data_IF_663643889987
#
_entry.id   IF_663643889987
#
_cell.length_a   1.000
_cell.length_b   1.000
_cell.length_c   1.000
_cell.angle_alpha   90.00
_cell.angle_beta   90.00
_cell.angle_gamma   90.00
#
_symmetry.space_group_name_H-M   'P 1'
#
loop_
_entity.id
_entity.type
_entity.pdbx_description
1 polymer ?
#
# COMPACT_ATOMS: atom_id res chain seq x y z
N UNK A 1 -3.08 -39.44 45.02
CA UNK A 1 -3.66 -39.18 43.38
C UNK A 1 -4.74 -37.68 43.94
N UNK A 2 -5.06 -36.96 44.80
CA UNK A 2 -5.41 -35.71 44.55
C UNK A 2 -4.74 -34.14 44.06
N UNK A 3 -3.02 -34.35 44.79
CA UNK A 3 -2.08 -33.31 44.09
C UNK A 3 -1.99 -33.45 42.31
N UNK A 4 -1.93 -34.96 42.29
CA UNK A 4 -1.39 -35.51 40.63
C UNK A 4 -2.34 -34.53 39.62
N UNK A 5 -3.67 -35.01 40.38
CA UNK A 5 -4.88 -34.74 39.03
C UNK A 5 -4.88 -33.28 39.28
N UNK A 6 -4.31 -32.02 40.47
CA UNK A 6 -4.64 -30.63 40.50
C UNK A 6 -3.11 -30.05 39.83
N UNK A 7 -2.18 -30.84 40.15
CA UNK A 7 -0.97 -30.56 38.87
C UNK A 7 -1.23 -30.40 37.82
N UNK A 8 -1.97 -32.04 36.98
CA UNK A 8 -2.35 -31.56 35.99
C UNK A 8 -3.50 -30.91 35.14
N UNK A 9 -4.57 -30.51 36.50
CA UNK A 9 -5.50 -29.41 35.84
C UNK A 9 -4.86 -28.22 35.59
N UNK A 10 -3.83 -27.71 36.41
CA UNK A 10 -3.08 -26.56 36.45
C UNK A 10 -1.87 -26.34 35.14
N UNK A 11 -1.61 -27.25 35.12
CA UNK A 11 -0.86 -27.59 33.72
C UNK A 11 -1.65 -27.30 32.19
N UNK A 12 -3.00 -28.02 32.54
CA UNK A 12 -4.26 -27.70 31.28
C UNK A 12 -4.30 -26.18 31.12
N UNK A 13 -4.97 -25.88 32.12
CA UNK A 13 -5.34 -24.14 32.25
C UNK A 13 -3.87 -23.16 31.97
N UNK A 14 -2.60 -23.85 32.05
CA UNK A 14 -1.42 -23.05 31.66
C UNK A 14 -1.27 -22.63 30.43
N UNK A 15 -1.33 -24.24 29.85
CA UNK A 15 -1.71 -24.76 28.34
C UNK A 15 -2.38 -23.64 27.46
N UNK A 16 -3.68 -23.85 28.24
CA UNK A 16 -4.71 -23.00 28.02
C UNK A 16 -4.62 -21.46 27.23
N UNK A 17 -4.09 -21.06 28.55
CA UNK A 17 -3.66 -19.98 28.60
C UNK A 17 -2.69 -19.13 27.84
N UNK A 18 -1.69 -20.17 27.33
CA UNK A 18 -0.58 -20.21 26.36
C UNK A 18 -0.98 -19.77 25.19
N UNK A 19 -1.47 -20.80 24.93
CA UNK A 19 -2.44 -21.12 23.26
C UNK A 19 -3.38 -19.47 23.33
N UNK A 20 -4.24 -19.07 24.35
CA UNK A 20 -4.90 -17.89 23.91
C UNK A 20 -4.11 -16.88 23.75
N UNK A 21 -3.41 -16.91 24.33
CA UNK A 21 -1.99 -15.88 24.49
C UNK A 21 -1.43 -15.48 22.69
N UNK A 22 -1.16 -17.00 22.74
CA UNK A 22 -0.40 -17.43 21.10
C UNK A 22 -0.92 -17.33 20.00
N UNK A 23 -2.51 -17.31 20.27
CA UNK A 23 -3.55 -16.90 18.86
C UNK A 23 -3.10 -15.25 18.94
N UNK A 24 -3.30 -14.95 20.44
CA UNK A 24 -3.80 -13.38 20.52
C UNK A 24 -2.47 -12.42 20.28
N UNK A 25 -1.41 -12.98 19.76
CA UNK A 25 0.03 -12.34 19.26
C UNK A 25 -0.29 -12.87 17.75
N UNK A 26 -0.54 -13.80 17.26
CA UNK A 26 -0.59 -14.18 15.80
C UNK A 26 -1.44 -13.46 15.45
N UNK A 27 -2.71 -13.14 15.87
CA UNK A 27 -3.47 -12.17 15.09
C UNK A 27 -2.98 -10.56 15.15
N UNK A 28 -2.31 -10.19 15.98
CA UNK A 28 -1.64 -8.73 15.84
C UNK A 28 -0.89 -9.13 15.22
N UNK A 29 0.40 -9.31 15.18
CA UNK A 29 1.61 -9.59 14.22
C UNK A 29 1.38 -10.20 12.79
N UNK A 30 0.74 -8.92 12.27
CA UNK A 30 0.86 -9.58 10.67
C UNK A 30 2.13 -9.72 9.88
N UNK A 31 3.42 -9.66 10.29
CA UNK A 31 4.25 -10.13 9.55
C UNK A 31 4.52 -11.68 9.77
N UNK A 32 4.42 -11.99 11.22
CA UNK A 32 4.17 -13.49 12.10
C UNK A 32 2.97 -14.11 10.58
N UNK A 33 2.04 -13.74 10.89
CA UNK A 33 0.50 -14.24 10.56
C UNK A 33 0.40 -13.96 8.78
N UNK A 34 1.08 -13.22 7.95
CA UNK A 34 1.15 -13.26 6.35
C UNK A 34 2.40 -13.46 5.91
N UNK A 35 3.38 -14.40 6.81
CA UNK A 35 5.07 -14.83 6.54
C UNK A 35 4.93 -14.84 5.09
N UNK A 36 3.91 -16.13 4.65
CA UNK A 36 3.98 -17.07 3.66
C UNK A 36 3.61 -15.48 2.63
N UNK A 37 2.61 -14.94 2.30
CA UNK A 37 2.64 -13.90 1.55
C UNK A 37 4.03 -12.87 1.01
N UNK A 38 4.67 -12.35 2.53
CA UNK A 38 5.62 -11.72 2.47
C UNK A 38 6.73 -12.30 1.58
N UNK A 39 7.03 -14.00 2.05
CA UNK A 39 8.03 -14.37 1.30
C UNK A 39 7.67 -14.61 -0.18
N UNK A 40 6.37 -14.47 -0.79
CA UNK A 40 5.91 -14.67 -2.00
C UNK A 40 6.02 -12.93 -3.21
N UNK A 41 6.26 -12.20 -1.94
CA UNK A 41 6.14 -10.57 -2.65
C UNK A 41 7.42 -10.35 -2.41
N UNK A 42 8.16 -10.81 -1.25
CA UNK A 42 9.54 -9.69 -1.18
C UNK A 42 10.60 -10.53 -1.57
N UNK A 43 10.20 -12.12 -1.41
CA UNK A 43 11.02 -13.24 -1.99
C UNK A 43 11.86 -13.85 -0.62
N UNK A 44 11.37 -14.69 -0.40
CA UNK A 44 12.14 -15.96 0.80
C UNK A 44 13.39 -16.05 1.18
N UNK A 45 13.40 -14.95 1.90
CA UNK A 45 14.87 -14.72 2.82
C UNK A 45 15.24 -13.83 2.55
N UNK A 46 14.79 -12.69 1.14
CA UNK A 46 14.82 -11.24 0.90
C UNK A 46 14.71 -10.46 2.14
N UNK A 47 13.71 -10.64 2.91
CA UNK A 47 12.73 -9.69 4.17
C UNK A 47 13.18 -9.94 5.45
N UNK A 48 13.09 -9.14 6.53
CA UNK A 48 13.12 -9.43 7.94
C UNK A 48 12.40 -7.77 8.36
N UNK A 49 11.44 -8.52 9.30
CA UNK A 49 10.88 -7.59 10.25
C UNK A 49 12.01 -6.89 11.12
N UNK A 50 12.11 -5.52 11.20
CA UNK A 50 13.07 -4.98 12.02
C UNK A 50 12.51 -4.10 13.01
N UNK A 51 11.43 -3.67 12.48
CA UNK A 51 10.70 -2.70 13.85
C UNK A 51 8.85 -3.47 13.91
N UNK A 52 8.62 -2.96 15.17
CA UNK A 52 6.86 -2.65 15.10
C UNK A 52 6.58 -1.35 16.13
N UNK A 53 5.60 -0.70 15.72
CA UNK A 53 5.35 0.42 16.85
C UNK A 53 3.73 0.55 16.75
N UNK A 54 3.16 1.17 18.14
CA UNK A 54 1.47 0.86 18.10
C UNK A 54 1.40 2.70 17.91
N UNK A 55 0.45 3.08 17.34
CA UNK A 55 0.26 4.55 16.88
C UNK A 55 -1.04 4.76 17.09
N UNK A 56 -1.29 6.21 17.53
CA UNK A 56 -2.67 6.86 17.17
C UNK A 56 -3.36 7.12 16.02
N UNK A 57 -4.31 6.88 15.54
CA UNK A 57 -5.07 7.16 14.29
C UNK A 57 -5.35 8.62 14.36
N UNK A 58 -5.15 9.65 13.41
CA UNK A 58 -5.84 10.64 13.02
C UNK A 58 -6.98 10.86 12.26
N UNK A 59 -7.33 10.02 11.91
CA UNK A 59 -8.45 9.65 10.69
C UNK A 59 -9.80 8.81 11.87
N UNK A 60 -9.80 8.12 12.35
CA UNK A 60 -11.22 7.40 13.33
C UNK A 60 -10.61 7.65 14.32
N UNK A 61 -11.74 7.31 15.15
CA UNK A 61 -12.12 7.37 16.61
C UNK A 61 -12.57 5.30 17.17
N UNK A 62 -12.31 5.34 18.88
CA UNK A 62 -13.01 4.07 19.21
C UNK A 62 -13.91 5.22 20.19
N UNK A 63 -15.00 4.17 20.63
CA UNK A 63 -15.64 4.61 21.55
C UNK A 63 -15.39 3.54 22.73
N UNK A 64 -15.32 4.03 23.89
CA UNK A 64 -15.13 3.68 25.73
C UNK A 64 -15.70 4.00 25.89
N UNK A 65 -16.66 2.42 27.00
CA UNK A 65 -17.48 3.04 27.79
C UNK A 65 -16.34 3.07 29.16
N UNK A 66 -16.61 4.36 29.88
CA UNK A 66 -15.80 4.28 31.38
C UNK A 66 -17.22 3.43 32.46
N UNK A 67 -16.74 2.30 32.99
CA UNK A 67 -17.43 1.93 33.89
C UNK A 67 -16.96 2.07 35.38
N UNK A 68 -16.04 3.21 35.89
CA UNK A 68 -15.86 3.49 37.01
C UNK A 68 -16.40 4.97 37.09
N UNK A 69 -16.94 5.10 38.40
CA UNK A 69 -17.28 6.83 38.87
C UNK A 69 -16.77 7.93 38.20
N UNK A 70 -15.68 7.99 37.35
CA UNK A 70 -14.95 9.12 37.52
C UNK A 70 -14.53 9.38 35.74
N UNK A 71 -14.74 8.63 35.13
CA UNK A 71 -14.52 8.65 33.55
C UNK A 71 -15.83 8.79 32.79
N UNK A 72 -16.16 10.06 32.25
CA UNK A 72 -17.24 9.72 31.39
C UNK A 72 -16.89 9.30 29.92
N UNK A 73 -18.01 8.28 29.20
CA UNK A 73 -17.92 7.74 27.98
C UNK A 73 -17.41 8.61 27.07
N UNK A 74 -16.77 8.23 26.16
CA UNK A 74 -16.45 9.19 24.55
C UNK A 74 -15.59 8.60 24.03
N UNK A 75 -15.60 9.35 23.09
CA UNK A 75 -14.50 8.52 21.79
C UNK A 75 -12.92 9.09 22.07
N UNK A 76 -12.04 8.45 21.69
CA UNK A 76 -10.74 8.43 21.77
C UNK A 76 -9.78 7.99 20.34
N UNK A 77 -8.71 8.89 19.97
CA UNK A 77 -8.45 8.57 18.55
C UNK A 77 -7.89 6.66 18.84
N UNK A 78 -8.54 6.11 17.15
CA UNK A 78 -8.32 4.47 17.46
C UNK A 78 -6.42 4.21 17.49
N UNK A 79 -6.49 2.81 17.28
CA UNK A 79 -5.05 2.52 17.52
C UNK A 79 -4.59 1.13 16.25
N UNK A 80 -3.46 1.70 15.75
CA UNK A 80 -3.38 0.51 14.59
C UNK A 80 -1.46 0.11 14.96
N UNK A 81 -1.05 -0.58 14.09
CA UNK A 81 0.38 -1.12 14.41
C UNK A 81 0.93 -0.98 12.98
N UNK A 82 2.30 -0.34 13.24
CA UNK A 82 3.30 -0.02 11.77
C UNK A 82 4.59 -1.33 12.13
N UNK A 83 4.22 -2.50 10.97
CA UNK A 83 5.79 -2.87 10.85
C UNK A 83 7.06 -2.52 9.47
N UNK A 84 8.16 -1.86 10.52
CA UNK A 84 9.07 -2.15 9.24
C UNK A 84 9.67 -3.11 9.07
N UNK A 85 9.81 -3.31 7.61
CA UNK A 85 10.45 -4.71 6.85
C UNK A 85 11.53 -4.29 6.25
N UNK A 86 12.65 -5.06 6.48
CA UNK A 86 13.76 -4.36 5.55
C UNK A 86 13.60 -5.75 4.40
N UNK A 87 13.98 -5.27 3.23
CA UNK A 87 13.81 -5.83 2.37
C UNK A 87 15.68 -5.57 1.27
N UNK A 88 15.88 -6.69 1.19
CA UNK A 88 16.81 -6.64 0.28
C UNK A 88 16.82 -7.20 -1.44
N UNK A 89 16.90 -6.49 -2.21
CA UNK A 89 16.97 -6.58 -3.07
C UNK A 89 17.52 -7.01 -4.14
N UNK A 90 17.60 -7.43 -5.13
CA UNK A 90 18.50 -8.31 -6.38
C UNK A 90 20.24 -8.31 -6.32
N UNK A 91 20.20 -7.14 -6.16
CA UNK A 91 21.03 -6.16 -6.43
C UNK A 91 21.98 -6.22 -5.52
N UNK A 92 21.32 -6.65 -4.33
CA UNK A 92 21.92 -6.59 -2.75
C UNK A 92 21.31 -5.40 -1.91
N UNK A 93 20.88 -3.99 -2.48
CA UNK A 93 20.88 -2.81 -2.43
C UNK A 93 19.62 -3.48 -0.69
N UNK A 94 19.59 -2.46 0.71
CA UNK A 94 18.76 -2.89 1.30
C UNK A 94 17.52 -1.59 1.56
N UNK A 95 16.10 -1.62 1.35
CA UNK A 95 15.22 -0.56 1.92
C UNK A 95 14.36 -0.94 2.66
N UNK A 96 13.76 0.03 3.42
CA UNK A 96 12.83 -0.06 4.98
C UNK A 96 11.55 0.43 4.47
N UNK A 97 10.45 -1.08 3.96
CA UNK A 97 9.24 -0.50 4.14
C UNK A 97 8.52 -0.94 4.72
N UNK A 98 7.46 -0.13 5.11
CA UNK A 98 6.32 -0.11 5.99
C UNK A 98 5.28 -0.28 5.59
N UNK A 99 4.42 -1.35 6.41
CA UNK A 99 3.06 -2.10 6.29
C UNK A 99 2.33 -1.47 7.30
N UNK A 100 1.10 -1.47 7.38
CA UNK A 100 0.23 -1.02 8.74
C UNK A 100 -0.89 -1.77 8.81
N UNK A 101 -1.18 -1.71 9.86
CA UNK A 101 -2.91 -2.38 10.14
C UNK A 101 -4.13 -1.40 9.79
N UNK A 102 -3.93 -0.42 9.73
CA UNK A 102 -4.36 1.28 9.68
C UNK A 102 -5.47 0.95 8.84
N UNK A 103 -5.18 0.67 7.76
CA UNK A 103 -6.32 0.72 6.59
C UNK A 103 -7.39 -0.52 6.55
N UNK A 104 -6.95 -1.77 7.14
CA UNK A 104 -7.91 -2.32 7.70
C UNK A 104 -8.74 -1.31 9.13
N UNK A 105 -8.45 -1.14 9.92
CA UNK A 105 -8.98 -0.64 11.29
C UNK A 105 -9.94 0.69 10.73
N UNK A 106 -9.71 1.65 10.19
CA UNK A 106 -10.48 2.31 9.18
C UNK A 106 -11.63 2.05 8.85
N UNK A 107 -11.03 1.01 7.74
CA UNK A 107 -12.40 0.28 7.14
C UNK A 107 -13.49 -0.65 8.22
N UNK A 108 -12.57 -0.80 8.75
CA UNK A 108 -13.56 -1.69 9.83
C UNK A 108 -14.55 -0.71 10.55
N UNK A 109 -14.11 -0.04 11.03
CA UNK A 109 -15.03 1.31 11.52
C UNK A 109 -16.25 1.72 10.27
N UNK A 110 -15.56 2.02 9.74
CA UNK A 110 -17.04 2.28 8.46
C UNK A 110 -17.76 1.85 8.27
N UNK A 111 -17.30 0.00 8.16
CA UNK A 111 -18.47 -0.68 8.19
C UNK A 111 -18.77 -1.82 9.25
N UNK A 112 -20.08 -2.31 9.35
CA UNK A 112 -20.80 -3.22 10.13
C UNK A 112 -19.79 -4.54 9.88
N UNK A 113 -19.81 -5.64 11.05
CA UNK A 113 -18.56 -6.75 10.75
C UNK A 113 -19.69 -7.57 9.76
N UNK A 114 -20.55 -8.01 9.29
CA UNK A 114 -20.61 -9.16 8.00
C UNK A 114 -20.78 -8.49 6.81
N UNK A 115 -20.58 -6.90 6.27
CA UNK A 115 -20.49 -6.49 5.33
C UNK A 115 -19.83 -6.85 4.30
N UNK A 116 -19.96 -6.77 3.38
CA UNK A 116 -19.83 -7.47 1.90
C UNK A 116 -18.61 -6.72 1.15
N UNK A 117 -18.04 -5.15 1.90
CA UNK A 117 -17.29 -4.33 1.78
C UNK A 117 -16.19 -4.16 2.85
N UNK A 118 -16.74 -4.92 4.06
CA UNK A 118 -15.51 -4.88 5.15
C UNK A 118 -14.19 -5.77 4.57
N UNK A 119 -13.15 -5.62 4.99
CA UNK A 119 -11.70 -6.04 4.23
C UNK A 119 -11.79 -7.24 5.62
N UNK A 120 -11.38 -8.11 5.08
CA UNK A 120 -10.67 -9.36 6.08
C UNK A 120 -9.60 -8.96 6.31
N UNK A 121 -8.39 -9.51 7.54
CA UNK A 121 -6.87 -8.83 7.13
C UNK A 121 -6.01 -9.29 6.13
N UNK A 122 -6.16 -10.20 5.21
CA UNK A 122 -5.65 -10.78 4.18
C UNK A 122 -5.74 -9.78 3.38
N UNK A 123 -6.94 -9.32 2.78
CA UNK A 123 -7.29 -8.33 1.75
C UNK A 123 -6.76 -7.05 1.89
N UNK A 124 -7.02 -6.55 3.57
CA UNK A 124 -6.24 -5.36 4.04
C UNK A 124 -4.39 -5.32 3.76
N UNK A 125 -4.03 -6.36 4.37
CA UNK A 125 -2.66 -6.82 4.12
C UNK A 125 -2.03 -6.69 2.72
N UNK A 126 -2.97 -7.43 1.53
CA UNK A 126 -2.47 -7.50 0.54
C UNK A 126 -2.66 -5.59 -0.17
N UNK A 127 -3.83 -4.71 0.25
CA UNK A 127 -3.90 -3.46 0.20
C UNK A 127 -2.34 -2.63 0.13
N UNK A 128 -1.79 -3.18 1.74
CA UNK A 128 -0.61 -2.14 1.87
C UNK A 128 0.81 -2.68 0.47
N UNK A 129 0.56 -4.12 0.71
CA UNK A 129 1.42 -4.29 -0.36
C UNK A 129 1.15 -4.17 -1.62
N UNK A 130 0.44 -3.73 -2.26
CA UNK A 130 0.07 -2.88 -3.45
C UNK A 130 0.49 -1.52 -3.38
N UNK A 131 0.12 -1.22 -2.60
CA UNK A 131 0.51 0.92 -1.69
C UNK A 131 2.26 0.75 -2.60
N UNK A 132 2.85 -0.72 -1.57
CA UNK A 132 4.29 -0.43 -1.47
C UNK A 132 4.14 -0.65 -3.08
N UNK A 133 3.83 -1.38 -3.95
CA UNK A 133 4.35 -2.03 -5.28
C UNK A 133 4.03 -0.79 -6.18
N UNK A 134 2.63 -0.16 -5.90
CA UNK A 134 2.45 1.06 -6.91
C UNK A 134 2.87 2.14 -6.78
N UNK A 135 4.27 2.58 -5.86
CA UNK A 135 4.70 3.09 -5.44
C UNK A 135 6.13 3.11 -6.34
N UNK A 136 6.60 1.24 -5.76
CA UNK A 136 7.95 0.96 -6.55
C UNK A 136 7.45 0.99 -8.11
N UNK A 137 6.70 0.86 -8.52
CA UNK A 137 6.29 0.88 -10.27
C UNK A 137 6.36 2.60 -11.13
N UNK A 138 5.84 3.49 -10.12
CA UNK A 138 5.78 4.47 -10.40
C UNK A 138 7.29 5.56 -10.54
N UNK A 139 8.00 4.47 -9.36
CA UNK A 139 9.27 5.12 -9.68
C UNK A 139 10.49 4.55 -10.36
N UNK A 140 10.04 3.16 -11.30
CA UNK A 140 10.62 2.54 -12.18
C UNK A 140 10.09 3.46 -13.49
N UNK A 141 9.00 4.39 -13.96
CA UNK A 141 8.35 5.17 -14.72
C UNK A 141 8.97 6.53 -14.29
N UNK A 142 9.58 7.21 -13.43
CA UNK A 142 10.58 8.26 -13.09
C UNK A 142 11.95 8.39 -13.70
N UNK A 143 12.47 6.85 -12.82
CA UNK A 143 13.84 6.80 -13.55
C UNK A 143 14.21 6.30 -14.78
N UNK A 144 13.22 5.72 -15.38
CA UNK A 144 13.17 4.56 -16.94
C UNK A 144 12.92 5.84 -17.55
N UNK A 145 11.71 6.41 -17.92
CA UNK A 145 11.33 7.08 -18.71
C UNK A 145 11.40 8.96 -18.76
N UNK A 146 10.82 9.19 -17.69
CA UNK A 146 11.04 10.83 -17.55
C UNK A 146 12.05 11.49 -17.07
N UNK A 147 13.04 10.84 -16.83
CA UNK A 147 14.58 11.43 -15.99
C UNK A 147 15.55 11.50 -17.30
N UNK A 148 14.94 10.96 -18.49
CA UNK A 148 15.54 11.46 -19.57
C UNK A 148 15.01 12.61 -20.39
N UNK A 149 14.11 13.25 -20.07
CA UNK A 149 13.26 14.53 -20.26
C UNK A 149 13.45 15.48 -19.48
N UNK A 150 13.35 15.07 -17.87
CA UNK A 150 13.77 16.22 -16.92
C UNK A 150 14.87 16.11 -16.04
N UNK A 151 15.68 17.39 -16.29
CA UNK A 151 16.60 17.23 -15.60
C UNK A 151 16.16 16.75 -13.89
N UNK A 152 17.20 16.17 -12.98
CA UNK A 152 16.91 15.51 -11.54
C UNK A 152 16.47 16.46 -10.63
N UNK A 153 16.74 17.68 -10.81
CA UNK A 153 15.32 18.51 -10.07
C UNK A 153 14.13 18.68 -9.99
N UNK A 154 13.78 18.92 -11.49
CA UNK A 154 12.88 18.86 -11.97
C UNK A 154 11.98 17.48 -11.60
N UNK A 155 12.87 16.12 -12.04
CA UNK A 155 12.36 14.80 -12.05
C UNK A 155 11.88 14.61 -10.27
N UNK A 156 12.67 15.08 -9.57
CA UNK A 156 12.72 15.24 -7.97
C UNK A 156 11.14 15.70 -7.17
N UNK A 157 10.74 16.74 -8.44
CA UNK A 157 10.02 17.51 -7.99
C UNK A 157 8.58 16.47 -8.30
N UNK A 158 8.42 15.43 -8.74
CA UNK A 158 7.28 15.02 -9.43
C UNK A 158 7.21 13.34 -8.46
N UNK A 159 5.98 13.15 -8.31
CA UNK A 159 5.49 11.78 -7.57
C UNK A 159 4.80 11.07 -8.58
N UNK A 160 5.51 10.02 -8.63
CA UNK A 160 5.11 8.86 -9.81
C UNK A 160 4.44 7.97 -9.31
N UNK A 161 3.09 7.67 -9.73
CA UNK A 161 2.50 6.34 -8.69
C UNK A 161 1.55 5.50 -9.71
N UNK A 162 1.55 4.23 -9.51
CA UNK A 162 0.44 3.77 -10.32
C UNK A 162 -0.79 4.17 -9.07
N UNK A 163 -2.31 4.57 -10.07
CA UNK A 163 -3.26 4.63 -9.23
C UNK A 163 -4.68 4.01 -10.39
N UNK A 164 -5.57 4.25 -9.49
CA UNK A 164 -6.89 3.48 -10.11
C UNK A 164 -8.20 4.59 -9.85
N UNK A 165 -8.54 4.24 -10.96
CA UNK A 165 -10.21 4.28 -11.13
C UNK A 165 -11.13 4.19 -10.29
N UNK A 166 -12.06 4.80 -9.84
CA UNK A 166 -13.48 4.51 -9.25
C UNK A 166 -13.71 4.11 -7.47
N UNK A 167 -12.45 4.99 -6.83
CA UNK A 167 -12.20 4.42 -5.60
C UNK A 167 -11.48 3.18 -5.30
N UNK A 168 -11.71 2.76 -3.99
CA UNK A 168 -10.66 1.75 -3.39
C UNK A 168 -11.46 0.14 -4.20
N UNK A 169 -9.96 -0.58 -4.81
CA UNK A 169 -10.82 -2.13 -5.56
C UNK A 169 -11.51 -2.65 -4.21
N UNK A 170 -12.57 -3.47 -5.36
CA UNK A 170 -13.38 -4.49 -4.00
C UNK A 170 -12.90 -5.18 -3.29
N UNK A 171 -13.27 -6.15 -2.23
CA UNK A 171 -12.16 -6.66 -1.39
C UNK A 171 -11.70 -7.84 -2.28
N UNK A 172 -12.87 -8.49 -3.20
CA UNK A 172 -12.17 -9.65 -3.86
C UNK A 172 -11.15 -9.16 -4.89
N UNK A 173 -10.64 -8.33 -5.11
CA UNK A 173 -9.38 -7.92 -6.34
C UNK A 173 -8.47 -8.22 -5.37
N UNK A 174 -8.45 -7.74 -4.05
CA UNK A 174 -7.02 -8.30 -3.67
C UNK A 174 -6.46 -9.98 -3.54
N UNK A 175 -8.00 -10.48 -3.37
CA UNK A 175 -7.71 -12.00 -3.35
C UNK A 175 -6.98 -12.41 -4.69
N UNK A 176 -7.36 -11.65 -5.77
CA UNK A 176 -6.65 -12.06 -6.95
C UNK A 176 -5.46 -11.61 -7.23
N UNK A 177 -5.35 -10.08 -6.92
CA UNK A 177 -3.73 -9.49 -6.88
C UNK A 177 -2.92 -10.32 -6.23
N UNK A 178 -3.23 -11.14 -5.12
CA UNK A 178 -2.13 -12.12 -4.84
C UNK A 178 -1.89 -13.34 -5.53
N UNK A 179 -2.45 -13.46 -6.57
CA UNK A 179 -2.38 -14.47 -7.07
C UNK A 179 -1.21 -14.60 -8.55
N UNK A 180 -1.10 -12.66 -8.99
CA UNK A 180 -0.70 -12.59 -10.14
C UNK A 180 1.22 -12.46 -9.79
N UNK A 181 1.46 -13.45 -10.84
CA UNK A 181 3.42 -14.35 -10.71
C UNK A 181 3.79 -12.52 -10.68
N UNK A 182 3.67 -11.26 -11.55
CA UNK A 182 4.24 -10.29 -11.03
C UNK A 182 4.13 -9.40 -10.18
N UNK A 183 3.02 -9.54 -9.13
CA UNK A 183 3.13 -9.12 -8.20
C UNK A 183 3.99 -9.29 -7.17
N UNK A 184 5.17 -8.80 -7.21
CA UNK A 184 6.31 -8.91 -6.28
C UNK A 184 7.17 -7.64 -6.39
N UNK A 185 7.93 -7.28 -5.08
CA UNK A 185 8.77 -5.93 -4.86
C UNK A 185 9.79 -5.88 -5.84
N UNK A 186 9.90 -6.76 -6.61
CA UNK A 186 11.06 -6.55 -8.01
C UNK A 186 10.44 -7.08 -8.86
N UNK A 187 9.34 -7.09 -9.15
CA UNK A 187 8.53 -7.62 -10.44
C UNK A 187 7.85 -6.94 -11.21
N UNK A 188 7.51 -6.13 -9.65
CA UNK A 188 6.02 -5.55 -10.36
C UNK A 188 6.42 -4.27 -10.91
N UNK A 189 5.92 -3.99 -12.54
CA UNK A 189 6.43 -2.73 -13.64
C UNK A 189 4.68 -2.10 -13.77
N UNK A 190 5.18 -0.68 -14.00
CA UNK A 190 3.76 -0.28 -14.32
C UNK A 190 3.14 -0.96 -15.51
N UNK A 191 3.63 -1.54 -16.52
CA UNK A 191 3.47 -1.87 -17.66
C UNK A 191 2.30 -3.63 -17.00
N UNK A 192 2.38 -3.87 -15.83
CA UNK A 192 1.89 -4.86 -15.92
C UNK A 192 0.77 -4.85 -14.92
N UNK A 193 0.51 -3.60 -14.24
CA UNK A 193 -0.79 -2.56 -13.52
C UNK A 193 -1.59 -2.12 -14.77
N UNK A 194 -1.15 -1.51 -16.04
CA UNK A 194 -2.04 -0.98 -17.44
C UNK A 194 -2.84 -2.04 -17.76
N UNK A 195 -1.53 -3.22 -18.19
CA UNK A 195 -2.14 -4.25 -18.95
C UNK A 195 -3.17 -5.41 -18.31
N UNK A 196 -3.41 -5.26 -17.10
CA UNK A 196 -4.20 -6.29 -15.96
C UNK A 196 -5.92 -6.09 -16.01
N UNK A 197 -6.32 -7.50 -16.40
CA UNK A 197 -7.96 -7.29 -16.40
C UNK A 197 -7.84 -7.01 -14.63
N UNK A 198 -7.46 -7.09 -13.35
CA UNK A 198 -7.84 -7.05 -12.19
C UNK A 198 -8.76 -5.56 -11.91
N UNK A 199 -7.94 -4.48 -12.50
CA UNK A 199 -8.96 -3.37 -12.06
C UNK A 199 -8.49 -2.16 -12.86
N UNK A 200 -8.72 -0.87 -12.77
CA UNK A 200 -8.84 0.41 -13.82
C UNK A 200 -7.36 0.89 -13.39
N UNK A 201 -6.03 0.60 -14.02
CA UNK A 201 -5.02 1.53 -13.17
C UNK A 201 -4.48 2.17 -13.95
N UNK A 202 -3.68 3.24 -13.55
CA UNK A 202 -3.40 4.40 -14.61
C UNK A 202 -2.03 4.93 -14.07
N UNK A 203 -0.82 5.34 -15.02
CA UNK A 203 0.07 6.27 -13.81
C UNK A 203 -0.34 7.75 -13.73
N UNK A 204 -0.45 8.01 -12.60
CA UNK A 204 -0.42 9.19 -11.80
C UNK A 204 0.90 9.94 -11.75
N UNK A 205 0.61 10.63 -12.70
CA UNK A 205 2.17 11.87 -12.09
C UNK A 205 1.57 13.33 -11.77
N UNK A 206 2.09 13.69 -10.34
CA UNK A 206 2.00 14.69 -10.14
C UNK A 206 2.94 15.34 -9.48
N UNK A 207 3.24 16.67 -9.86
CA UNK A 207 4.14 17.79 -9.36
C UNK A 207 3.96 18.30 -7.51
N UNK A 208 4.33 18.22 -6.98
CA UNK A 208 4.05 18.97 -5.74
C UNK A 208 4.75 20.12 -5.87
N UNK A 209 3.52 21.30 -5.74
CA UNK A 209 3.95 22.84 -5.31
C UNK A 209 4.93 23.31 -4.62
N UNK A 210 5.15 22.90 -3.39
CA UNK A 210 5.99 23.32 -2.42
C UNK A 210 7.60 22.74 -3.23
N UNK A 211 7.48 21.75 -4.06
CA UNK A 211 8.93 21.28 -4.68
C UNK A 211 9.11 22.18 -5.40
N UNK A 212 7.82 22.57 -6.29
CA UNK A 212 8.77 23.62 -7.76
C UNK A 212 8.59 24.74 -7.80
N UNK A 213 8.36 25.53 -6.76
CA UNK A 213 8.30 26.81 -5.86
C UNK A 213 10.08 27.16 -5.76
N UNK A 214 10.76 25.73 -5.08
CA UNK A 214 11.99 26.06 -5.06
C UNK A 214 12.70 25.58 -6.30
N UNK A 215 12.61 25.58 -7.91
CA UNK A 215 13.12 25.63 -8.64
C UNK A 215 13.56 27.31 -9.38
N UNK A 216 14.10 27.29 -10.02
CA UNK A 216 14.36 28.62 -10.65
C UNK A 216 13.21 28.67 -11.70
N UNK A 217 12.89 29.77 -12.34
CA UNK A 217 12.17 30.04 -13.19
C UNK A 217 12.09 29.46 -14.22
N UNK A 218 13.77 29.31 -14.84
CA UNK A 218 13.82 28.45 -16.32
C UNK A 218 13.55 27.26 -15.66
N UNK A 219 13.73 26.57 -14.77
CA UNK A 219 13.54 25.42 -14.65
C UNK A 219 11.93 24.98 -14.40
N UNK A 220 11.07 26.11 -13.54
CA UNK A 220 9.67 25.32 -13.96
C UNK A 220 8.93 25.53 -15.17
N UNK A 221 9.34 26.82 -15.80
CA UNK A 221 9.61 26.68 -17.00
C UNK A 221 9.60 25.82 -18.31
N UNK A 222 10.80 25.09 -18.19
CA UNK A 222 10.99 23.92 -18.14
C UNK A 222 10.05 22.56 -18.20
N UNK A 223 10.10 22.55 -16.80
CA UNK A 223 9.12 21.35 -16.65
C UNK A 223 7.52 21.71 -17.01
N UNK A 224 6.83 22.72 -16.96
CA UNK A 224 5.59 23.05 -17.70
C UNK A 224 5.92 22.66 -19.14
N UNK A 225 7.00 23.03 -20.16
CA UNK A 225 7.32 22.97 -21.60
C UNK A 225 7.08 20.99 -21.82
N UNK A 226 7.54 20.47 -21.18
CA UNK A 226 7.87 19.02 -21.03
C UNK A 226 6.86 18.01 -20.91
N UNK A 227 6.10 18.82 -20.56
CA UNK A 227 4.17 17.85 -20.41
C UNK A 227 4.29 17.55 -21.88
N UNK A 228 4.26 17.56 -23.24
CA UNK A 228 4.22 17.29 -24.29
C UNK A 228 5.38 15.99 -24.48
N UNK A 229 6.55 16.44 -24.08
CA UNK A 229 7.50 14.89 -24.55
C UNK A 229 7.11 14.06 -23.22
N UNK A 230 6.39 14.36 -21.71
CA UNK A 230 6.20 13.19 -21.47
C UNK A 230 5.28 12.33 -21.52
N UNK A 231 4.22 12.92 -22.50
CA UNK A 231 3.05 12.09 -22.77
C UNK A 231 3.43 11.72 -23.98
N UNK A 232 4.32 11.86 -25.10
CA UNK A 232 4.62 10.87 -25.71
C UNK A 232 5.87 9.98 -25.45
N UNK A 233 6.95 10.32 -24.45
CA UNK A 233 7.13 8.95 -24.09
C UNK A 233 6.34 7.98 -22.94
N UNK A 234 5.51 8.39 -22.12
CA UNK A 234 4.81 7.40 -22.08
C UNK A 234 4.09 6.75 -22.79
N UNK A 235 2.98 7.48 -24.04
CA UNK A 235 2.77 6.21 -25.11
C UNK A 235 3.22 5.65 -25.83
N UNK A 236 4.59 6.69 -26.36
CA UNK A 236 5.55 5.44 -26.66
C UNK A 236 6.50 4.13 -25.81
N UNK A 237 6.07 4.41 -24.62
CA UNK A 237 6.53 3.05 -23.67
C UNK A 237 5.36 2.05 -23.49
N UNK A 238 4.32 2.44 -23.54
CA UNK A 238 2.91 1.49 -22.95
C UNK A 238 2.01 0.98 -24.35
N UNK A 239 2.34 2.02 -25.39
CA UNK A 239 1.34 1.71 -26.43
C UNK A 239 -0.12 1.98 -26.74
N UNK A 240 -0.38 0.74 -26.72
CA UNK A 240 -2.23 1.09 -26.75
C UNK A 240 -2.76 1.08 -25.34
N UNK A 241 -1.85 0.44 -24.40
CA UNK A 241 -2.06 0.20 -22.55
C UNK A 241 -2.11 1.52 -22.09
N UNK A 242 -1.51 2.63 -22.84
CA UNK A 242 -1.07 3.51 -22.46
C UNK A 242 -2.20 4.37 -21.25
N UNK A 243 -2.02 4.55 -19.97
CA UNK A 243 -3.22 5.33 -19.48
C UNK A 243 -2.32 6.33 -18.34
N UNK A 244 -2.68 7.20 -18.18
CA UNK A 244 -2.26 8.45 -17.42
C UNK A 244 -2.87 9.41 -17.20
N UNK A 245 -2.73 10.38 -15.97
CA UNK A 245 -2.95 11.62 -15.27
C UNK A 245 -1.83 12.33 -14.87
N UNK A 246 -1.64 13.11 -15.69
CA UNK A 246 -0.60 14.01 -15.25
C UNK A 246 -0.64 15.69 -14.84
N UNK A 247 -0.61 15.76 -13.77
CA UNK A 247 -0.86 16.96 -13.21
C UNK A 247 0.61 17.80 -12.45
N UNK A 248 1.24 18.84 -13.68
CA UNK A 248 1.93 19.55 -13.25
C UNK A 248 1.89 21.24 -12.59
N UNK A 249 0.67 21.43 -12.59
CA UNK A 249 0.32 22.87 -11.82
C UNK A 249 -1.59 23.26 -12.72
N UNK A 250 -2.20 24.19 -11.91
CA UNK A 250 -3.46 24.52 -12.67
C UNK A 250 -3.78 25.12 -13.44
N UNK A 251 -2.74 25.04 -14.74
CA UNK A 251 -2.99 24.63 -16.31
C UNK A 251 -2.25 23.93 -16.97
N UNK A 252 -1.43 23.12 -16.31
CA UNK A 252 -0.67 22.49 -16.61
C UNK A 252 -1.05 20.92 -16.39
N UNK A 253 -1.58 20.09 -16.99
CA UNK A 253 -3.05 18.88 -17.04
C UNK A 253 -2.40 17.70 -18.35
N UNK A 254 -2.68 16.65 -18.03
CA UNK A 254 -2.83 16.36 -19.20
C UNK A 254 -3.19 14.55 -18.88
N UNK A 255 -4.41 14.13 -19.54
CA UNK A 255 -4.97 12.84 -19.46
C UNK A 255 -5.57 12.22 -20.72
N UNK A 256 -4.71 10.75 -20.73
CA UNK A 256 -4.79 10.04 -21.50
C UNK A 256 -4.91 8.51 -21.33
N UNK A 257 -6.05 7.92 -21.98
CA UNK A 257 -6.48 6.73 -21.85
C UNK A 257 -6.49 5.87 -23.45
N UNK A 258 -5.43 4.78 -23.41
CA UNK A 258 -5.41 3.73 -24.49
C UNK A 258 -6.57 3.22 -25.06
N UNK A 259 -6.45 2.49 -26.09
CA UNK A 259 -7.47 1.81 -26.42
C UNK A 259 -7.67 1.01 -25.69
N UNK A 260 -6.56 -0.14 -24.97
CA UNK A 260 -6.82 -1.47 -24.72
C UNK A 260 -6.41 -1.25 -22.87
N UNK A 261 -6.02 0.19 -22.61
CA UNK A 261 -6.03 0.25 -21.14
C UNK A 261 -7.44 -0.09 -20.02
N UNK A 262 -8.48 -0.01 -20.84
CA UNK A 262 -9.92 -0.61 -20.41
C UNK A 262 -9.89 -1.79 -20.54
N UNK A 263 -10.21 -2.45 -19.43
CA UNK A 263 -11.29 -3.80 -18.90
C UNK A 263 -12.61 -3.44 -18.78
N UNK A 264 -13.10 -4.11 -20.07
CA UNK A 264 -14.92 -3.92 -19.94
C UNK A 264 -14.69 -4.00 -18.69
N UNK A 265 -15.76 -2.50 -18.37
CA UNK A 265 -16.46 -2.67 -16.83
C UNK A 265 -17.23 -4.10 -16.48
N UNK A 266 -16.58 -4.58 -15.08
CA UNK A 266 -16.99 -6.04 -14.85
C UNK A 266 -16.39 -5.97 -13.00
N UNK A 267 -17.29 -4.97 -12.31
CA UNK A 267 -17.53 -5.02 -10.99
C UNK A 267 -18.74 -3.94 -10.69
#
# INVERSE_FOLDING_TARGET
MGRLKRLSGAAVLLLLICGIFFLFCYFRMWPLRFHAQLDDFFGKGNWEQISYEEKESIIYQVYHRSYSSRGYPGERPGKFTEWDILYTDANGQQEIWTISDHTMRINHDQHWLLSSDRYSAKEAFTLELMDLSTKAAGEGVREEILSSILPEPEAQCLDVSISYRGGNPPPQMYGQLLKESWFTAGGADAKAYLETELYDFYIRVLAYDYRVEKLTDSQQTHLENSLGAMEEALKEAYGEYADYDIYLGPDCEAVFSGKLARPAASY
#
